data_IF_456730191027
#
_entry.id   IF_456730191027
#
_cell.length_a   1.000
_cell.length_b   1.000
_cell.length_c   1.000
_cell.angle_alpha   90.00
_cell.angle_beta   90.00
_cell.angle_gamma   90.00
#
_symmetry.space_group_name_H-M   'P 1'
#
loop_
_entity.id
_entity.type
_entity.pdbx_description
1 polymer ?
#
# COMPACT_ATOMS: atom_id res chain seq x y z
N UNK A 1 -43.56 4.21 -30.26
CA UNK A 1 -43.06 3.70 -28.95
C UNK A 1 -42.15 2.48 -28.82
N UNK A 2 -41.83 2.01 -30.34
CA UNK A 2 -40.96 1.19 -30.46
C UNK A 2 -38.98 1.38 -30.56
N UNK A 3 -38.74 2.42 -30.95
CA UNK A 3 -37.54 3.17 -31.15
C UNK A 3 -36.75 3.28 -29.81
N UNK A 4 -37.37 3.63 -28.66
CA UNK A 4 -36.46 3.67 -27.39
C UNK A 4 -36.11 2.59 -26.61
N UNK A 5 -37.09 1.83 -27.05
CA UNK A 5 -36.53 0.15 -26.23
C UNK A 5 -35.52 -0.46 -26.80
N UNK A 6 -35.03 -0.64 -28.06
CA UNK A 6 -34.61 -1.25 -29.11
C UNK A 6 -32.94 -0.63 -28.37
N UNK A 7 -32.76 0.92 -28.44
CA UNK A 7 -31.79 1.75 -27.91
C UNK A 7 -31.58 1.37 -26.83
N UNK A 8 -31.96 1.09 -25.57
CA UNK A 8 -31.73 1.28 -24.63
C UNK A 8 -31.36 -0.77 -24.38
N UNK A 9 -31.65 -1.52 -25.17
CA UNK A 9 -31.46 -2.67 -25.05
C UNK A 9 -30.03 -3.03 -25.90
N UNK A 10 -29.55 -2.45 -26.86
CA UNK A 10 -28.48 -2.19 -28.03
C UNK A 10 -27.48 -1.34 -27.12
N UNK A 11 -27.41 -0.38 -26.06
CA UNK A 11 -26.62 0.43 -25.36
C UNK A 11 -26.19 -0.38 -24.12
N UNK A 12 -26.86 -1.29 -23.99
CA UNK A 12 -26.43 -2.23 -22.52
C UNK A 12 -26.13 -3.59 -23.17
N UNK A 13 -25.70 -4.26 -24.07
CA UNK A 13 -25.46 -5.00 -24.75
C UNK A 13 -24.50 -4.87 -24.74
N UNK A 14 -24.35 -3.43 -25.25
CA UNK A 14 -22.63 -3.39 -25.37
C UNK A 14 -21.84 -3.34 -24.29
N UNK A 15 -22.64 -2.44 -22.92
CA UNK A 15 -21.78 -2.26 -21.64
C UNK A 15 -21.63 -3.78 -20.82
N UNK A 16 -22.25 -4.87 -21.41
CA UNK A 16 -21.73 -5.68 -20.85
C UNK A 16 -20.25 -6.40 -20.67
N UNK A 17 -19.75 -6.21 -21.79
CA UNK A 17 -18.27 -6.76 -21.36
C UNK A 17 -17.38 -5.68 -20.28
N UNK A 18 -18.24 -4.46 -19.93
CA UNK A 18 -17.21 -3.61 -19.03
C UNK A 18 -16.89 -3.37 -17.87
N UNK A 19 -19.16 -4.46 -17.41
CA UNK A 19 -19.24 -4.20 -16.19
C UNK A 19 -18.99 -5.69 -15.27
N UNK A 20 -18.32 -7.12 -16.31
CA UNK A 20 -18.31 -8.06 -15.46
C UNK A 20 -16.86 -8.34 -14.98
N UNK A 21 -16.10 -7.28 -15.17
CA UNK A 21 -14.59 -7.32 -15.36
C UNK A 21 -14.51 -6.94 -13.70
N UNK A 22 -15.44 -5.97 -13.20
CA UNK A 22 -15.29 -5.30 -11.57
C UNK A 22 -15.34 -5.93 -10.75
N UNK A 23 -16.12 -7.23 -10.75
CA UNK A 23 -16.51 -7.98 -9.47
C UNK A 23 -15.48 -8.60 -8.75
N UNK A 24 -14.35 -8.94 -9.10
CA UNK A 24 -13.24 -9.16 -8.05
C UNK A 24 -12.19 -8.51 -7.82
N UNK A 25 -12.06 -7.50 -7.67
CA UNK A 25 -11.28 -6.69 -7.24
C UNK A 25 -11.91 -6.31 -5.21
N UNK A 26 -11.27 -7.89 -4.74
CA UNK A 26 -10.28 -7.49 -3.67
C UNK A 26 -9.61 -6.47 -3.43
N UNK A 27 -9.57 -5.67 -2.76
CA UNK A 27 -8.49 -4.96 -2.55
C UNK A 27 -6.87 -4.98 -3.48
N UNK A 28 -6.97 -3.90 -3.93
CA UNK A 28 -5.40 -4.21 -5.18
C UNK A 28 -4.89 -3.02 -4.54
N UNK A 29 -3.29 -3.17 -3.97
CA UNK A 29 -2.93 -2.03 -3.65
C UNK A 29 -1.99 -1.49 -4.95
N UNK A 30 -2.51 -0.41 -5.22
CA UNK A 30 -1.88 0.35 -6.63
C UNK A 30 -0.68 -0.70 -7.49
N UNK A 31 -1.22 0.35 -9.11
CA UNK A 31 -0.23 -0.20 -9.98
C UNK A 31 1.02 0.44 -9.91
N UNK A 32 1.77 -0.74 -9.78
CA UNK A 32 3.52 -0.62 -9.85
C UNK A 32 3.88 0.13 -11.04
N UNK A 33 4.17 0.82 -11.58
CA UNK A 33 5.16 0.82 -12.95
C UNK A 33 6.04 -0.19 -13.31
N UNK A 34 6.33 -0.44 -14.75
CA UNK A 34 6.90 -1.40 -15.21
C UNK A 34 8.43 -0.78 -15.14
N UNK A 35 8.98 -1.61 -14.31
CA UNK A 35 10.57 -1.58 -14.70
C UNK A 35 11.07 -3.18 -14.56
N UNK A 36 12.25 -3.70 -15.70
CA UNK A 36 12.44 -4.25 -16.42
C UNK A 36 13.35 -5.19 -15.16
N UNK A 37 12.90 -6.19 -14.56
CA UNK A 37 13.30 -7.01 -13.64
C UNK A 37 13.36 -8.21 -13.96
N UNK A 38 14.04 -8.63 -15.15
CA UNK A 38 14.65 -9.87 -15.55
C UNK A 38 15.92 -10.29 -14.87
N UNK A 39 16.74 -9.21 -14.51
CA UNK A 39 17.93 -9.29 -13.99
C UNK A 39 18.04 -9.54 -12.66
N UNK A 40 17.43 -9.27 -11.80
CA UNK A 40 17.17 -9.07 -10.43
C UNK A 40 16.40 -10.71 -9.55
N UNK A 41 16.07 -11.29 -10.42
CA UNK A 41 15.59 -12.54 -10.03
C UNK A 41 17.08 -13.84 -9.79
N UNK A 42 18.33 -13.43 -10.03
CA UNK A 42 19.52 -14.12 -9.75
C UNK A 42 19.97 -13.37 -8.60
N UNK A 43 19.54 -11.97 -8.40
CA UNK A 43 20.24 -11.68 -6.61
C UNK A 43 19.62 -11.41 -5.73
N UNK A 44 17.85 -12.12 -6.21
CA UNK A 44 17.30 -11.65 -4.75
C UNK A 44 17.11 -13.32 -4.21
N UNK A 45 17.42 -14.36 -4.78
CA UNK A 45 17.22 -15.77 -4.93
C UNK A 45 18.62 -16.72 -4.12
N UNK A 46 19.70 -15.97 -5.19
CA UNK A 46 20.61 -16.65 -4.98
C UNK A 46 22.01 -16.72 -4.80
N UNK A 47 21.44 -15.41 -3.96
CA UNK A 47 23.00 -14.85 -2.93
C UNK A 47 24.14 -14.40 -3.46
N UNK A 48 24.09 -12.97 -4.26
CA UNK A 48 24.92 -12.89 -5.11
C UNK A 48 25.98 -12.23 -4.02
N UNK A 49 26.94 -12.84 -3.96
CA UNK A 49 28.45 -11.95 -2.99
C UNK A 49 29.14 -10.95 -3.87
N UNK A 50 28.56 -9.56 -2.82
CA UNK A 50 28.85 -8.44 -3.36
C UNK A 50 30.25 -8.28 -4.18
N UNK A 51 30.14 -7.94 -4.68
CA UNK A 51 31.68 -6.92 -5.43
C UNK A 51 31.65 -5.29 -5.01
N UNK A 52 32.45 -5.54 -3.65
CA UNK A 52 32.86 -3.79 -3.04
C UNK A 52 33.27 -3.49 -4.65
N UNK A 53 32.36 -2.11 -4.56
CA UNK A 53 32.95 -1.21 -5.26
C UNK A 53 34.20 -0.47 -4.93
N UNK A 54 35.26 -0.21 -5.00
CA UNK A 54 36.19 0.52 -4.45
C UNK A 54 36.45 2.17 -4.32
N UNK A 55 35.69 2.66 -2.88
CA UNK A 55 35.85 4.29 -2.86
C UNK A 55 37.12 4.74 -3.35
N UNK A 56 37.31 5.33 -4.15
CA UNK A 56 38.74 6.35 -4.84
C UNK A 56 38.38 6.98 -3.59
N UNK A 57 39.52 6.61 -2.54
CA UNK A 57 40.42 7.53 -1.75
C UNK A 57 40.60 9.12 -2.10
N UNK A 58 39.73 10.05 -2.27
CA UNK A 58 40.37 11.39 -2.91
C UNK A 58 41.88 11.80 -1.42
N UNK A 59 43.10 11.38 -1.83
CA UNK A 59 43.78 12.10 -1.07
C UNK A 59 44.20 13.14 -1.66
N UNK A 60 43.95 14.24 -0.32
CA UNK A 60 44.93 15.54 -0.54
C UNK A 60 46.08 15.77 0.32
N UNK A 61 46.82 15.09 -0.64
CA UNK A 61 48.27 15.61 -0.06
C UNK A 61 48.60 17.46 -0.28
N UNK A 62 49.08 18.10 0.65
CA UNK A 62 50.39 19.21 0.04
C UNK A 62 50.15 20.16 -0.28
N UNK A 63 49.05 21.24 0.26
CA UNK A 63 49.67 22.67 -0.04
C UNK A 63 50.42 23.21 1.53
N UNK A 64 52.23 23.17 1.60
CA UNK A 64 52.52 23.98 2.46
C UNK A 64 52.66 25.20 2.35
N UNK A 65 52.97 25.60 3.62
CA UNK A 65 52.94 27.17 3.95
C UNK A 65 53.21 28.48 2.98
N UNK A 66 52.44 29.79 4.04
CA UNK A 66 53.04 31.02 3.49
C UNK A 66 52.00 31.30 4.92
N UNK A 67 53.09 31.71 5.83
CA UNK A 67 53.26 32.86 6.62
C UNK A 67 52.99 33.89 6.03
N UNK A 68 51.91 35.02 5.91
CA UNK A 68 52.51 36.20 5.84
C UNK A 68 50.68 37.36 6.37
N UNK A 69 50.54 37.41 7.85
CA UNK A 69 49.88 38.92 7.78
C UNK A 69 48.49 38.63 7.80
N UNK A 70 47.94 38.31 8.71
CA UNK A 70 46.07 38.44 8.86
C UNK A 70 45.55 38.56 10.29
N UNK A 71 46.30 39.54 10.79
CA UNK A 71 46.15 40.11 12.21
C UNK A 71 44.58 40.25 12.23
N UNK A 72 43.50 40.06 12.11
CA UNK A 72 42.22 40.09 12.18
C UNK A 72 42.06 38.54 12.42
N UNK A 73 42.15 37.75 13.11
CA UNK A 73 41.23 36.45 13.96
C UNK A 73 39.72 37.48 14.23
N UNK A 74 38.62 37.60 13.15
CA UNK A 74 37.68 37.32 14.20
C UNK A 74 37.79 35.68 14.87
N UNK A 75 37.50 36.24 16.01
CA UNK A 75 37.57 35.87 17.24
C UNK A 75 36.18 34.95 17.19
N UNK A 76 35.63 33.96 16.13
CA UNK A 76 34.83 33.06 15.91
C UNK A 76 34.53 32.99 17.39
N UNK A 77 33.23 32.58 18.01
CA UNK A 77 32.97 32.09 19.04
C UNK A 77 33.36 30.92 19.22
N UNK A 78 33.96 30.51 19.94
CA UNK A 78 34.41 28.82 19.96
C UNK A 78 33.25 27.91 20.07
N UNK A 79 32.85 27.35 19.58
CA UNK A 79 31.56 26.63 20.50
C UNK A 79 32.02 26.00 21.52
N UNK A 80 31.43 26.11 22.87
CA UNK A 80 32.03 25.33 23.81
C UNK A 80 32.34 23.81 24.17
N UNK A 81 33.62 23.67 24.57
CA UNK A 81 33.98 21.96 24.04
C UNK A 81 32.99 21.32 24.50
N UNK A 82 31.69 21.30 25.49
CA UNK A 82 31.64 20.13 26.09
C UNK A 82 30.21 20.17 24.81
N UNK A 83 29.56 21.39 24.50
CA UNK A 83 28.25 20.76 23.54
C UNK A 83 29.21 20.93 21.92
N UNK A 84 30.89 20.34 21.66
CA UNK A 84 31.62 20.15 20.99
C UNK A 84 31.81 18.80 20.71
N UNK A 85 31.67 18.45 22.14
CA UNK A 85 31.72 16.30 22.14
C UNK A 85 30.34 15.92 21.95
N UNK A 86 29.58 16.75 22.65
CA UNK A 86 27.69 16.26 22.18
C UNK A 86 27.65 16.57 20.94
N UNK A 87 27.82 17.56 19.97
CA UNK A 87 27.76 17.37 18.51
C UNK A 87 28.45 16.15 17.82
N UNK A 88 29.88 16.10 18.55
CA UNK A 88 30.20 14.97 17.72
C UNK A 88 29.51 13.71 17.77
N UNK A 89 29.55 13.35 19.05
CA UNK A 89 28.83 12.42 19.50
C UNK A 89 27.67 12.12 18.29
N UNK A 90 26.56 12.84 18.34
CA UNK A 90 25.67 13.20 17.44
C UNK A 90 25.63 13.09 15.97
N UNK A 91 26.84 13.76 15.56
CA UNK A 91 26.99 13.28 13.94
C UNK A 91 27.80 11.88 13.80
N UNK A 92 28.64 10.86 14.84
CA UNK A 92 28.96 9.86 14.78
C UNK A 92 27.80 8.83 15.00
N UNK A 93 26.70 9.17 15.74
CA UNK A 93 25.37 8.15 15.92
C UNK A 93 24.78 8.45 14.63
N UNK A 94 24.61 9.29 13.72
CA UNK A 94 23.92 9.78 12.65
C UNK A 94 24.39 9.48 12.02
N UNK A 95 25.82 9.22 11.85
CA UNK A 95 26.35 8.65 10.11
C UNK A 95 25.97 7.18 10.32
N UNK A 96 26.29 6.34 11.32
CA UNK A 96 26.23 4.84 11.65
C UNK A 96 24.97 5.07 11.30
N UNK A 97 23.38 5.26 11.76
CA UNK A 97 22.23 4.94 11.86
C UNK A 97 21.76 5.17 9.84
N UNK A 98 22.39 6.20 9.39
CA UNK A 98 22.14 6.66 7.80
C UNK A 98 22.62 5.91 6.82
N UNK A 99 24.20 5.58 7.88
CA UNK A 99 24.91 4.36 6.35
C UNK A 99 24.05 2.97 6.81
N UNK A 100 23.24 2.80 8.39
CA UNK A 100 22.32 1.12 7.89
C UNK A 100 21.26 1.92 7.01
N UNK A 101 20.62 2.52 7.18
CA UNK A 101 19.44 2.75 6.57
C UNK A 101 19.44 2.58 4.93
N UNK A 102 20.42 3.10 4.69
CA UNK A 102 20.58 2.97 3.39
C UNK A 102 20.86 1.19 3.00
N UNK A 103 22.10 0.54 3.38
CA UNK A 103 22.17 -1.18 3.39
C UNK A 103 20.95 -1.27 3.93
N UNK A 104 20.04 -1.11 4.17
CA UNK A 104 19.19 -2.00 4.76
C UNK A 104 18.00 -1.16 3.64
N UNK A 105 18.19 -0.79 2.33
CA UNK A 105 17.26 -0.48 1.83
C UNK A 105 16.61 -1.29 0.36
N UNK A 106 17.03 -1.93 0.13
CA UNK A 106 16.73 -3.32 -0.46
C UNK A 106 17.58 -4.22 -0.31
N UNK A 107 16.60 -6.02 0.08
CA UNK A 107 15.12 -5.42 0.31
C UNK A 107 14.79 -4.77 1.57
N UNK A 108 13.64 -4.11 1.71
CA UNK A 108 13.58 -3.22 3.05
C UNK A 108 13.72 -4.24 3.97
N UNK A 109 14.82 -3.73 5.50
CA UNK A 109 14.97 -4.84 6.12
C UNK A 109 15.22 -3.72 7.07
N UNK A 110 14.96 -2.00 7.30
CA UNK A 110 16.28 -1.27 8.39
C UNK A 110 15.20 -1.58 9.90
N UNK A 111 13.96 -2.07 10.04
CA UNK A 111 13.28 -1.87 11.09
C UNK A 111 13.81 -3.23 12.11
N UNK A 112 14.98 -4.03 12.01
CA UNK A 112 15.08 -4.74 12.16
C UNK A 112 17.05 -4.97 12.31
N UNK A 113 17.49 -4.66 10.96
CA UNK A 113 18.41 -3.98 10.94
C UNK A 113 19.54 -2.55 11.98
N UNK A 114 18.41 -1.75 12.15
CA UNK A 114 18.82 -0.06 11.98
C UNK A 114 18.26 0.14 13.68
N UNK A 115 17.43 -0.95 14.09
CA UNK A 115 16.85 -0.36 15.68
C UNK A 115 17.90 0.35 16.74
N UNK A 116 19.07 -0.02 16.87
CA UNK A 116 20.24 -0.28 18.07
C UNK A 116 20.86 1.40 17.43
N UNK A 117 20.63 1.70 16.48
CA UNK A 117 21.33 3.31 15.85
C UNK A 117 20.25 4.02 15.51
N UNK A 118 18.91 3.81 15.92
CA UNK A 118 18.51 4.89 16.22
C UNK A 118 18.25 5.05 17.08
N UNK A 119 18.12 4.06 17.83
CA UNK A 119 17.62 4.04 19.99
C UNK A 119 19.17 5.04 20.16
N UNK A 120 20.53 5.14 19.48
CA UNK A 120 21.70 5.46 19.77
C UNK A 120 21.56 7.27 19.48
N UNK A 121 21.26 7.10 18.24
CA UNK A 121 21.02 8.98 17.49
C UNK A 121 19.60 9.35 18.43
N UNK A 122 19.15 9.05 18.63
CA UNK A 122 17.59 9.47 19.73
C UNK A 122 18.18 9.79 21.20
N UNK A 123 19.47 8.67 21.87
CA UNK A 123 19.83 8.99 23.08
C UNK A 123 20.64 10.34 22.96
N UNK A 124 21.67 10.36 21.76
CA UNK A 124 22.56 11.61 21.59
C UNK A 124 21.64 12.81 21.67
N UNK A 125 20.95 13.08 20.69
CA UNK A 125 19.54 14.25 20.64
C UNK A 125 19.14 14.33 22.35
N UNK A 126 18.77 13.25 23.11
CA UNK A 126 18.46 13.45 24.47
C UNK A 126 19.37 14.21 25.52
N UNK A 127 20.76 13.67 25.35
CA UNK A 127 21.89 14.47 26.24
C UNK A 127 21.93 15.65 25.87
N UNK A 128 21.45 16.20 24.48
CA UNK A 128 22.36 17.59 24.21
C UNK A 128 20.71 18.25 24.38
N UNK A 129 19.36 17.80 24.80
CA UNK A 129 18.27 18.38 25.18
C UNK A 129 18.05 18.80 26.89
N UNK A 130 18.92 17.49 27.58
CA UNK A 130 18.64 17.37 29.05
C UNK A 130 19.41 17.53 29.91
N UNK A 131 21.04 18.69 28.45
CA UNK A 131 22.00 19.37 29.51
C UNK A 131 21.32 20.04 30.76
N UNK A 132 20.94 19.45 32.07
CA UNK A 132 20.39 20.25 33.37
C UNK A 132 21.20 21.20 33.77
N UNK A 133 22.34 21.51 33.07
CA UNK A 133 23.56 23.01 33.65
C UNK A 133 23.89 23.54 32.40
N UNK A 134 23.06 23.22 31.33
CA UNK A 134 23.54 24.55 30.14
C UNK A 134 22.20 24.46 29.30
N UNK A 135 21.08 25.08 29.36
CA UNK A 135 20.72 25.72 27.75
C UNK A 135 21.43 26.56 27.36
N UNK A 136 22.57 26.70 27.15
CA UNK A 136 23.68 27.14 26.16
C UNK A 136 24.02 26.06 24.85
N UNK A 137 24.06 24.83 25.37
CA UNK A 137 23.75 23.94 24.12
C UNK A 137 22.69 23.50 23.16
N UNK A 138 21.61 23.35 23.65
CA UNK A 138 20.38 23.60 23.37
C UNK A 138 19.88 24.73 22.06
N UNK A 139 20.56 25.99 22.79
CA UNK A 139 19.96 27.22 21.85
C UNK A 139 21.38 27.55 20.95
N UNK A 140 22.63 27.13 21.24
CA UNK A 140 23.66 26.86 20.20
C UNK A 140 23.63 26.25 19.28
N UNK A 141 23.30 24.62 19.68
CA UNK A 141 23.15 23.61 18.32
C UNK A 141 22.09 23.75 17.88
N UNK A 142 20.84 24.22 18.57
CA UNK A 142 19.60 23.68 17.80
C UNK A 142 18.57 24.78 17.38
N UNK A 143 19.15 26.23 18.13
CA UNK A 143 18.50 27.39 17.68
C UNK A 143 19.08 28.60 17.45
N UNK A 144 20.45 28.19 17.31
CA UNK A 144 21.41 29.28 17.07
C UNK A 144 21.15 29.72 15.09
N UNK A 145 21.10 29.04 14.90
CA UNK A 145 21.14 29.63 12.97
C UNK A 145 19.50 28.94 12.47
N UNK A 146 19.61 29.20 10.94
CA UNK A 146 18.09 29.22 10.75
C UNK A 146 17.88 27.89 10.21
N UNK A 147 19.67 27.21 9.43
CA UNK A 147 19.06 25.52 9.27
C UNK A 147 18.72 24.67 10.07
N UNK A 148 19.34 25.17 11.15
CA UNK A 148 19.08 24.29 12.79
C UNK A 148 19.21 22.21 12.06
N UNK A 149 20.79 22.32 11.61
CA UNK A 149 21.14 21.01 11.20
C UNK A 149 20.81 19.94 11.66
N UNK A 150 21.06 20.08 12.95
CA UNK A 150 20.70 18.82 14.09
C UNK A 150 19.18 18.61 14.45
N UNK A 151 17.89 19.64 14.85
CA UNK A 151 17.08 19.24 14.59
C UNK A 151 15.98 19.13 13.54
N UNK A 152 16.76 19.24 12.25
CA UNK A 152 16.38 18.34 10.81
C UNK A 152 16.52 17.56 10.50
N UNK A 153 17.65 17.01 10.85
CA UNK A 153 18.24 15.83 10.98
C UNK A 153 16.86 14.50 12.14
N UNK A 154 16.93 15.67 13.45
CA UNK A 154 16.61 14.41 14.66
C UNK A 154 15.34 14.24 13.67
N UNK A 155 14.40 15.51 13.20
CA UNK A 155 13.00 15.09 12.84
C UNK A 155 13.01 13.96 11.57
N UNK A 156 13.72 14.21 10.55
CA UNK A 156 14.24 13.50 9.20
C UNK A 156 13.98 12.16 9.99
N UNK A 157 15.26 11.35 11.07
CA UNK A 157 15.11 10.32 11.85
C UNK A 157 13.88 9.76 12.28
N UNK A 158 13.37 10.62 13.35
CA UNK A 158 11.80 10.01 13.62
C UNK A 158 11.13 10.45 12.87
N UNK A 159 10.52 10.91 11.91
CA UNK A 159 9.72 11.13 10.87
C UNK A 159 9.77 9.67 10.27
N UNK A 160 11.20 9.43 9.56
CA UNK A 160 11.09 8.21 8.52
C UNK A 160 10.81 6.56 9.93
N UNK A 161 11.17 6.78 11.08
CA UNK A 161 10.97 5.62 11.70
C UNK A 161 9.44 5.35 12.35
N UNK A 162 8.97 6.86 12.34
CA UNK A 162 7.02 6.84 12.43
C UNK A 162 6.37 6.37 11.16
N UNK A 163 6.91 6.70 10.12
CA UNK A 163 6.32 6.46 8.50
C UNK A 163 7.06 4.49 8.14
N UNK A 164 7.95 4.26 8.42
CA UNK A 164 8.17 2.73 8.36
C UNK A 164 7.41 1.97 9.35
N UNK A 165 6.56 2.48 10.41
CA UNK A 165 5.60 2.15 11.30
C UNK A 165 6.91 0.87 12.46
N UNK A 166 8.16 1.10 12.30
CA UNK A 166 9.10 0.17 12.90
C UNK A 166 8.84 -0.21 14.31
N UNK A 167 7.97 0.60 15.11
CA UNK A 167 7.48 -0.03 16.37
C UNK A 167 6.87 -1.00 16.60
N UNK A 168 6.07 -0.92 15.53
CA UNK A 168 5.10 -2.28 15.50
C UNK A 168 5.82 -4.02 14.81
N UNK A 169 7.14 -3.90 14.38
CA UNK A 169 8.03 -4.57 14.84
C UNK A 169 8.90 -5.22 15.49
N UNK A 170 8.75 -4.31 16.70
CA UNK A 170 9.47 -4.27 18.22
C UNK A 170 8.59 -4.73 19.18
N UNK A 171 9.51 -5.06 20.23
CA UNK A 171 8.60 -4.91 21.59
C UNK A 171 8.28 -3.98 22.22
N UNK A 172 7.92 -3.66 22.90
CA UNK A 172 6.95 -2.37 24.03
C UNK A 172 8.86 -1.82 24.60
N UNK A 173 9.80 -2.85 25.09
CA UNK A 173 11.13 -2.43 25.28
C UNK A 173 11.81 -1.66 24.32
N UNK A 174 11.22 -1.60 23.10
CA UNK A 174 12.33 -1.65 22.02
C UNK A 174 13.93 -2.74 22.28
N UNK A 175 13.84 -3.51 23.13
CA UNK A 175 15.17 -4.46 23.12
C UNK A 175 14.53 -5.74 22.14
N UNK A 176 14.84 -5.47 20.51
CA UNK A 176 14.60 -6.59 19.72
C UNK A 176 13.50 -6.92 19.58
N UNK A 177 13.17 -7.60 18.11
CA UNK A 177 11.96 -7.96 17.34
C UNK A 177 10.69 -8.57 18.53
N UNK A 178 9.44 -8.19 18.05
CA UNK A 178 8.80 -8.59 18.40
C UNK A 178 8.10 -10.09 18.05
N UNK A 179 7.19 -11.41 19.19
CA UNK A 179 6.92 -12.35 18.64
C UNK A 179 6.58 -12.78 17.43
N UNK A 180 5.56 -11.99 16.88
CA UNK A 180 5.03 -11.81 15.89
C UNK A 180 6.06 -11.81 14.45
N UNK A 181 6.86 -11.08 14.52
CA UNK A 181 7.74 -10.02 13.47
C UNK A 181 8.79 -11.73 13.47
N UNK A 182 8.98 -12.08 14.64
CA UNK A 182 10.19 -13.19 14.22
C UNK A 182 9.41 -14.17 13.65
N UNK A 183 8.30 -14.55 13.88
CA UNK A 183 7.29 -15.71 13.64
C UNK A 183 7.59 -15.69 11.77
N UNK A 184 7.07 -14.63 11.29
CA UNK A 184 6.82 -14.32 10.08
C UNK A 184 8.28 -14.36 9.17
N UNK A 185 9.44 -13.49 9.92
CA UNK A 185 10.89 -13.64 9.27
C UNK A 185 10.90 -15.12 9.30
N UNK A 186 11.15 -15.96 10.14
CA UNK A 186 11.07 -17.18 10.04
C UNK A 186 10.28 -18.04 8.39
N UNK A 187 8.68 -17.72 8.56
CA UNK A 187 8.02 -18.08 7.57
C UNK A 187 8.50 -17.85 5.94
N UNK A 188 8.84 -16.13 6.00
CA UNK A 188 9.12 -15.50 4.57
C UNK A 188 10.81 -16.33 4.59
N UNK A 189 11.36 -16.93 5.56
CA UNK A 189 13.21 -17.53 4.93
C UNK A 189 12.59 -19.02 4.65
N UNK A 190 11.57 -19.64 5.29
CA UNK A 190 11.04 -20.92 5.32
C UNK A 190 10.77 -20.80 3.55
N UNK A 191 9.74 -20.10 3.10
CA UNK A 191 9.16 -19.55 1.77
C UNK A 191 10.17 -19.93 0.75
N UNK A 192 11.40 -18.60 0.63
CA UNK A 192 12.80 -18.10 0.36
C UNK A 192 13.00 -19.57 -0.50
N UNK A 193 13.14 -20.07 1.18
CA UNK A 193 14.33 -21.87 0.69
C UNK A 193 13.55 -22.38 0.16
N UNK A 194 12.27 -22.46 0.40
CA UNK A 194 11.66 -23.51 -0.68
C UNK A 194 11.24 -23.43 -2.21
N UNK A 195 11.04 -21.86 -2.52
CA UNK A 195 11.61 -21.39 -3.89
C UNK A 195 12.67 -21.19 -4.38
N UNK A 196 13.92 -21.50 -3.77
CA UNK A 196 15.21 -21.51 -4.06
C UNK A 196 15.48 -23.14 -4.71
N UNK A 197 15.33 -23.86 -3.66
CA UNK A 197 15.18 -25.25 -4.02
C UNK A 197 14.72 -26.07 -5.27
N UNK A 198 13.34 -25.60 -5.23
CA UNK A 198 12.36 -25.99 -6.28
C UNK A 198 13.14 -25.48 -7.70
N UNK A 199 13.47 -24.36 -7.46
CA UNK A 199 14.13 -23.72 -8.96
C UNK A 199 15.33 -24.10 -9.05
N UNK A 200 16.67 -24.95 -8.36
CA UNK A 200 17.57 -25.10 -8.32
C UNK A 200 17.72 -27.14 -8.94
N UNK A 201 16.55 -27.20 -8.57
CA UNK A 201 16.55 -29.08 -9.18
C UNK A 201 15.88 -28.99 -10.23
N UNK A 202 15.03 -27.72 -10.92
CA UNK A 202 15.31 -27.49 -12.46
C UNK A 202 15.55 -27.33 -13.31
N UNK A 203 17.07 -28.10 -13.66
CA UNK A 203 17.66 -28.28 -14.72
C UNK A 203 16.10 -27.94 -15.84
N UNK A 204 16.60 -27.56 -16.92
CA UNK A 204 15.97 -27.23 -18.46
C UNK A 204 14.65 -26.44 -17.77
N UNK A 205 14.46 -24.97 -18.52
CA UNK A 205 13.73 -24.34 -19.19
C UNK A 205 12.91 -23.02 -18.55
N UNK A 206 12.57 -21.82 -18.57
CA UNK A 206 12.28 -21.14 -18.02
C UNK A 206 10.70 -21.05 -17.87
N UNK A 207 9.79 -22.53 -18.00
CA UNK A 207 8.56 -22.43 -18.26
C UNK A 207 7.94 -23.12 -17.56
N UNK A 208 8.33 -24.09 -16.52
CA UNK A 208 7.47 -24.97 -15.75
C UNK A 208 8.38 -24.89 -13.81
N UNK A 209 7.41 -23.77 -13.48
CA UNK A 209 7.36 -23.23 -12.23
C UNK A 209 6.20 -24.38 -11.22
N UNK A 210 5.47 -25.07 -11.86
CA UNK A 210 4.47 -26.26 -11.36
C UNK A 210 5.07 -26.56 -10.46
N UNK A 211 6.38 -26.96 -10.07
CA UNK A 211 6.97 -27.62 -9.20
C UNK A 211 7.14 -26.83 -7.72
N UNK A 212 7.02 -25.21 -7.96
CA UNK A 212 7.50 -24.69 -6.64
C UNK A 212 6.19 -24.16 -6.63
N UNK A 213 4.99 -24.12 -7.17
CA UNK A 213 3.85 -23.68 -6.95
C UNK A 213 3.07 -25.15 -6.16
N UNK A 214 3.49 -26.28 -6.56
CA UNK A 214 2.73 -28.09 -5.66
C UNK A 214 3.46 -27.53 -4.58
N UNK A 215 4.87 -27.49 -4.10
CA UNK A 215 5.77 -28.17 -3.13
C UNK A 215 5.35 -26.70 -2.09
N UNK A 216 5.82 -25.70 -2.75
CA UNK A 216 5.51 -24.37 -1.80
C UNK A 216 4.17 -23.95 -1.50
N UNK A 217 3.25 -24.38 -2.24
CA UNK A 217 1.95 -23.91 -1.35
C UNK A 217 1.81 -23.64 0.01
N UNK A 218 2.38 -24.75 0.85
CA UNK A 218 1.61 -25.02 2.21
C UNK A 218 2.56 -23.64 3.27
N UNK A 219 3.75 -23.59 2.51
CA UNK A 219 4.56 -22.89 3.10
C UNK A 219 4.36 -21.12 2.92
N UNK A 220 4.22 -20.81 1.54
CA UNK A 220 3.45 -19.76 1.40
C UNK A 220 1.96 -19.47 1.71
N UNK A 221 1.28 -20.32 2.11
CA UNK A 221 -0.22 -20.43 2.61
C UNK A 221 -0.39 -19.93 4.11
N UNK A 222 1.12 -20.41 4.42
CA UNK A 222 1.66 -20.60 6.33
C UNK A 222 1.65 -19.18 6.26
N UNK A 223 2.66 -18.83 5.64
CA UNK A 223 3.18 -16.92 5.58
C UNK A 223 2.29 -16.10 5.49
N UNK A 224 1.23 -16.45 4.03
CA UNK A 224 0.04 -15.33 4.11
C UNK A 224 -1.26 -15.58 5.37
N UNK A 225 -1.39 -16.75 5.69
CA UNK A 225 -2.07 -16.33 6.90
C UNK A 225 -1.91 -15.78 8.47
N UNK A 226 -0.85 -15.53 8.78
CA UNK A 226 0.05 -15.19 9.56
C UNK A 226 0.58 -13.74 9.55
N UNK A 227 0.74 -13.33 8.41
CA UNK A 227 0.34 -11.86 7.45
C UNK A 227 -0.87 -11.50 7.89
N UNK A 228 -1.74 -11.97 7.03
CA UNK A 228 -3.55 -11.70 7.17
C UNK A 228 -3.67 -11.55 9.18
N UNK A 229 -3.35 -12.21 9.76
CA UNK A 229 -3.17 -12.43 11.36
C UNK A 229 -2.81 -11.14 12.06
N UNK A 230 -1.46 -10.99 11.77
CA UNK A 230 -0.78 -9.80 11.88
C UNK A 230 -1.45 -8.72 11.72
N UNK A 231 -2.37 -8.56 10.21
CA UNK A 231 -3.22 -6.89 9.94
C UNK A 231 -4.09 -7.06 10.66
N UNK A 232 -4.72 -7.99 10.97
CA UNK A 232 -6.43 -8.02 11.61
C UNK A 232 -6.50 -7.92 13.18
N UNK A 233 -5.01 -7.86 13.66
CA UNK A 233 -5.13 -7.99 15.21
C UNK A 233 -4.71 -6.37 15.33
N UNK A 234 -3.33 -5.57 14.45
CA UNK A 234 -3.77 -4.53 14.30
C UNK A 234 -4.59 -3.20 14.05
N UNK A 235 -5.04 -4.15 13.57
CA UNK A 235 -6.72 -3.16 13.03
C UNK A 235 -7.29 -2.69 13.94
N UNK A 236 -7.66 -4.12 15.12
CA UNK A 236 -8.62 -3.69 16.51
C UNK A 236 -7.81 -3.02 17.39
N UNK A 237 -6.83 -2.45 16.97
CA UNK A 237 -6.01 -1.36 17.88
C UNK A 237 -5.94 0.03 17.66
N UNK A 238 -6.36 0.35 16.05
CA UNK A 238 -6.30 1.78 15.53
C UNK A 238 -7.51 1.98 14.69
N UNK A 239 -8.56 2.25 15.44
CA UNK A 239 -10.02 2.83 14.72
C UNK A 239 -9.58 4.31 14.59
N UNK A 240 -9.63 4.12 12.74
CA UNK A 240 -9.83 4.82 11.84
C UNK A 240 -8.97 5.48 10.61
N UNK A 241 -8.40 4.46 10.58
CA UNK A 241 -7.08 4.53 8.79
C UNK A 241 -6.84 3.16 8.58
N UNK A 242 -6.05 3.34 7.31
CA UNK A 242 -5.81 1.88 6.79
C UNK A 242 -4.90 1.45 8.25
N UNK A 243 -4.46 0.32 8.52
CA UNK A 243 -3.44 0.15 9.59
C UNK A 243 -2.23 -0.74 8.74
N UNK A 244 -1.47 -0.12 8.99
CA UNK A 244 -0.16 -0.03 7.95
C UNK A 244 0.48 -1.15 8.78
N UNK A 245 1.49 -2.61 8.43
CA UNK A 245 2.53 -3.24 9.29
C UNK A 245 3.64 -2.38 8.91
N UNK A 246 4.86 -2.97 9.86
CA UNK A 246 5.91 -2.32 9.66
C UNK A 246 6.84 -2.65 8.22
N UNK A 247 7.45 -1.55 7.50
CA UNK A 247 7.83 -1.35 6.63
C UNK A 247 8.78 -3.14 5.95
N UNK A 248 9.73 -3.46 6.90
CA UNK A 248 10.05 -4.28 7.22
C UNK A 248 9.50 -6.36 6.50
N UNK A 249 8.39 -5.88 7.09
CA UNK A 249 6.92 -7.15 7.08
C UNK A 249 6.15 -7.12 5.74
N UNK A 250 5.78 -5.84 5.34
CA UNK A 250 5.22 -5.35 4.29
C UNK A 250 5.65 -5.62 2.96
N UNK A 251 6.89 -5.05 2.70
CA UNK A 251 8.09 -5.10 2.22
C UNK A 251 8.33 -6.51 1.17
N UNK A 252 8.38 -7.52 2.51
CA UNK A 252 8.82 -9.08 2.36
C UNK A 252 7.82 -9.84 1.72
N UNK A 253 6.22 -9.10 2.15
CA UNK A 253 5.18 -10.17 1.94
C UNK A 253 5.15 -9.95 0.12
N UNK A 254 4.71 -8.74 0.15
CA UNK A 254 4.76 -7.84 -1.43
C UNK A 254 5.82 -8.59 -1.97
N UNK A 255 7.35 -9.12 -1.83
CA UNK A 255 8.03 -9.65 -2.78
C UNK A 255 7.65 -10.97 -2.75
N UNK A 256 6.93 -11.55 -2.18
CA UNK A 256 6.84 -13.25 -1.90
C UNK A 256 5.56 -13.16 -2.76
N UNK A 257 4.10 -11.83 -2.20
CA UNK A 257 3.29 -12.29 -3.19
C UNK A 257 3.29 -11.71 -5.44
N UNK A 258 4.47 -11.06 -5.07
CA UNK A 258 4.92 -10.66 -6.29
C UNK A 258 5.66 -12.21 -7.31
N UNK A 259 6.44 -12.83 -6.83
CA UNK A 259 6.82 -14.14 -7.09
C UNK A 259 5.92 -14.97 -6.85
N UNK A 260 5.06 -15.20 -6.37
CA UNK A 260 3.95 -16.00 -6.60
C UNK A 260 3.07 -15.92 -7.48
N UNK A 261 2.59 -15.09 -7.50
CA UNK A 261 1.67 -14.27 -8.36
C UNK A 261 1.78 -13.91 -9.86
N UNK A 262 2.86 -13.35 -10.24
CA UNK A 262 3.55 -13.03 -11.50
C UNK A 262 4.31 -13.79 -11.99
N UNK A 263 5.54 -13.79 -11.29
CA UNK A 263 7.06 -14.68 -11.68
C UNK A 263 6.79 -16.30 -11.83
N UNK A 264 5.86 -16.71 -10.85
CA UNK A 264 5.67 -18.41 -10.91
C UNK A 264 3.92 -18.62 -11.36
N UNK A 265 3.72 -17.58 -11.54
CA UNK A 265 1.88 -17.45 -11.75
C UNK A 265 1.20 -18.97 -11.10
N UNK A 266 1.16 -18.95 -9.74
CA UNK A 266 0.94 -19.89 -8.84
C UNK A 266 -0.51 -19.68 -8.44
N UNK A 267 -1.11 -18.31 -8.68
CA UNK A 267 -2.24 -17.46 -8.43
C UNK A 267 -3.73 -18.67 -9.11
N UNK A 268 -4.04 -19.59 -8.73
CA UNK A 268 -4.86 -20.12 -8.99
C UNK A 268 -6.51 -18.99 -9.17
N UNK A 269 -7.04 -18.93 -10.56
CA UNK A 269 -8.58 -17.68 -10.65
C UNK A 269 -10.04 -19.00 -9.93
N UNK A 270 -10.15 -17.88 -9.22
CA UNK A 270 -11.46 -18.65 -8.67
C UNK A 270 -12.61 -18.69 -10.06
N UNK A 271 -12.96 -20.03 -10.13
CA UNK A 271 -13.75 -19.92 -11.21
C UNK A 271 -15.24 -20.00 -11.13
N UNK A 272 -15.68 -19.15 -9.97
CA UNK A 272 -17.24 -18.97 -9.98
C UNK A 272 -17.60 -17.94 -11.00
N UNK A 273 -17.07 -18.04 -11.87
CA UNK A 273 -17.94 -17.37 -13.65
C UNK A 273 -19.38 -17.95 -13.87
N UNK A 274 -19.58 -18.71 -13.60
CA UNK A 274 -20.96 -19.77 -14.25
C UNK A 274 -22.02 -19.13 -12.94
N UNK A 275 -21.59 -19.47 -11.81
CA UNK A 275 -23.06 -18.80 -10.85
C UNK A 275 -22.74 -17.40 -11.21
N UNK A 276 -21.97 -16.51 -11.50
CA UNK A 276 -22.18 -14.98 -11.36
C UNK A 276 -23.06 -14.64 -12.45
N UNK A 277 -22.67 -15.35 -13.44
CA UNK A 277 -23.22 -14.56 -15.10
C UNK A 277 -24.82 -15.00 -15.04
N UNK A 278 -24.95 -16.62 -14.58
CA UNK A 278 -26.36 -17.16 -14.32
C UNK A 278 -27.31 -15.63 -13.43
N UNK A 279 -26.59 -15.55 -12.00
CA UNK A 279 -27.69 -15.10 -11.13
C UNK A 279 -27.48 -13.25 -11.91
N UNK A 280 -26.69 -13.06 -12.14
CA UNK A 280 -26.40 -11.50 -13.30
C UNK A 280 -27.39 -11.48 -14.34
N UNK A 281 -27.69 -12.59 -15.02
CA UNK A 281 -28.63 -12.70 -16.47
C UNK A 281 -30.14 -12.86 -15.60
N UNK A 282 -30.35 -13.41 -14.91
CA UNK A 282 -31.80 -13.80 -14.43
C UNK A 282 -31.96 -12.16 -13.69
N UNK A 283 -31.31 -11.74 -12.88
CA UNK A 283 -31.52 -9.90 -12.16
C UNK A 283 -31.64 -9.06 -13.52
N UNK A 284 -31.06 -9.46 -14.29
CA UNK A 284 -31.92 -8.70 -16.18
C UNK A 284 -32.94 -8.69 -16.57
N UNK A 285 -33.18 -10.33 -16.49
CA UNK A 285 -34.35 -10.68 -17.37
C UNK A 285 -35.69 -10.14 -16.58
N UNK A 286 -35.41 -9.65 -14.90
CA UNK A 286 -36.87 -8.94 -14.38
C UNK A 286 -37.82 -8.47 -14.65
N UNK A 287 -36.80 -7.05 -15.70
CA UNK A 287 -37.58 -6.12 -16.00
C UNK A 287 -38.15 -6.42 -16.88
N UNK A 288 -37.57 -7.07 -17.78
CA UNK A 288 -37.97 -7.25 -19.25
C UNK A 288 -39.21 -8.14 -18.64
N UNK A 289 -39.39 -9.30 -18.19
CA UNK A 289 -40.63 -10.04 -18.02
C UNK A 289 -41.48 -9.20 -17.06
N UNK A 290 -41.27 -8.48 -16.38
CA UNK A 290 -42.60 -7.30 -15.61
C UNK A 290 -42.78 -6.28 -16.60
N UNK A 291 -42.23 -5.73 -17.27
CA UNK A 291 -42.62 -4.61 -18.66
C UNK A 291 -43.54 -5.65 -19.58
N UNK A 292 -42.80 -6.49 -20.10
CA UNK A 292 -44.11 -7.44 -20.61
C UNK A 292 -45.36 -7.67 -20.28
N UNK A 293 -45.80 -8.38 -18.91
CA UNK A 293 -46.43 -8.75 -18.34
C UNK A 293 -47.56 -7.60 -18.09
N UNK A 294 -46.86 -6.01 -17.64
CA UNK A 294 -47.75 -5.19 -17.70
C UNK A 294 -48.26 -4.33 -18.53
N UNK A 295 -47.23 -4.60 -19.91
CA UNK A 295 -48.35 -4.51 -21.01
C UNK A 295 -49.36 -5.53 -21.58
N UNK A 296 -49.14 -6.67 -21.32
CA UNK A 296 -50.30 -7.62 -22.03
C UNK A 296 -51.65 -6.80 -21.02
N UNK A 297 -51.36 -7.31 -19.63
CA UNK A 297 -52.58 -6.92 -18.57
C UNK A 297 -53.04 -6.00 -18.88
N UNK A 298 -52.15 -4.81 -18.95
CA UNK A 298 -53.01 -3.18 -19.79
C UNK A 298 -53.77 -3.58 -20.91
N UNK A 299 -53.10 -4.63 -22.14
CA UNK A 299 -54.11 -4.91 -23.16
C UNK A 299 -55.45 -5.73 -23.29
N UNK A 300 -55.56 -6.37 -22.34
CA UNK A 300 -56.25 -7.00 -21.80
C UNK A 300 -57.88 -6.11 -21.00
N UNK A 301 -56.94 -5.18 -20.43
CA UNK A 301 -58.08 -4.38 -19.57
C UNK A 301 -58.45 -3.30 -20.84
N UNK A 302 -58.60 -2.60 -21.31
CA UNK A 302 -58.51 -2.08 -22.49
C UNK A 302 -59.82 -2.41 -23.65
N UNK A 303 -60.13 -3.90 -23.43
CA UNK A 303 -61.04 -4.31 -23.96
C UNK A 303 -62.94 -4.53 -22.72
N UNK A 304 -62.96 -3.98 -21.67
CA UNK A 304 -64.12 -3.66 -21.13
C UNK A 304 -64.27 -2.05 -21.40
N UNK A 305 -64.28 -1.36 -22.38
CA UNK A 305 -65.59 -0.17 -22.47
C UNK A 305 -67.10 -1.10 -22.44
N UNK A 306 -67.75 -0.55 -21.30
CA UNK A 306 -69.00 -0.44 -21.27
C UNK A 306 -69.53 0.30 -22.10
N UNK A 307 -70.39 0.27 -22.86
CA UNK A 307 -70.59 1.04 -23.89
C UNK A 307 -72.06 1.42 -23.38
N UNK A 308 -72.23 2.74 -22.83
CA UNK A 308 -73.85 3.03 -22.20
C UNK A 308 -74.25 3.19 -23.30
N UNK A 309 -75.33 2.39 -22.38
CA UNK A 309 -76.88 2.72 -23.76
C UNK A 309 -77.47 3.68 -23.77
N UNK A 310 -77.38 4.32 -24.71
CA UNK A 310 -78.08 5.84 -24.96
C UNK A 310 -79.68 5.77 -24.88
N UNK A 311 -80.18 6.22 -23.82
CA UNK A 311 -81.61 6.75 -23.65
C UNK A 311 -81.93 7.65 -24.99
N UNK A 312 -83.33 6.44 -25.27
CA UNK A 312 -84.02 7.15 -26.42
C UNK A 312 -84.41 8.28 -26.05
N UNK A 313 -84.61 9.43 -26.88
CA UNK A 313 -85.23 10.60 -26.86
C UNK A 313 -86.50 10.40 -27.80
N UNK A 314 -87.66 10.62 -27.12
CA UNK A 314 -89.26 10.96 -27.80
C UNK A 314 -89.51 12.13 -27.57
N UNK A 315 -89.41 12.74 -29.00
CA UNK A 315 -89.61 14.60 -28.97
C UNK A 315 -91.23 14.19 -29.46
N UNK A 316 -92.22 14.63 -28.35
CA UNK A 316 -93.00 15.23 -28.59
C UNK A 316 -93.62 16.54 -28.78
N UNK A 317 -93.49 17.08 -29.64
CA UNK A 317 -93.68 18.70 -29.61
C UNK A 317 -95.53 18.92 -28.94
N UNK A 318 -95.17 20.16 -28.25
CA UNK A 318 -96.84 21.17 -27.99
C UNK A 318 -96.15 21.83 -27.21
N UNK A 319 -95.82 23.22 -27.68
CA UNK A 319 -96.49 24.64 -28.25
C UNK A 319 -97.31 25.43 -27.06
N UNK A 320 -96.19 26.61 -26.74
CA UNK A 320 -96.64 27.63 -26.25
C UNK A 320 -97.82 28.31 -26.01
N UNK A 321 -97.63 28.44 -24.69
CA UNK A 321 -98.68 30.21 -24.55
C UNK A 321 -98.27 30.66 -23.69
N UNK A 322 -97.82 32.21 -23.77
CA UNK A 322 -97.53 33.38 -22.98
C UNK A 322 -98.46 33.53 -22.58
N UNK A 323 -98.65 34.15 -21.11
CA UNK A 323 -99.91 35.28 -20.44
C UNK A 323 -100.58 35.38 -19.88
N UNK A 324 -100.05 36.22 -18.45
CA UNK A 324 -101.12 37.29 -18.17
C UNK A 324 -100.40 37.64 -16.65
N UNK A 325 -99.98 39.05 -16.73
CA UNK A 325 -101.03 40.49 -16.20
C UNK A 325 -101.09 40.29 -14.92
#
# INVERSE_FOLDING_TARGET
MGSATLVVVVVVLLLLPGVLVGLCAGERLLPGRHLLLQSGLEEMVLGGRHRAWPLELLELEDLSSSESGFLGLLLEPQLDPECKELLSAFANSSMRFTGCLIRSARPVTLCQNCYHQFQEVMQQLKNIENTTKSNHCVKSLLMSDRLQMVALLSKFFNETWIKANCANCLKDNNEGLSAGTVTFLALYNESMACFKQNLQEGNQLPSNYSGVCKNCNATYKNLSSHFSEMQRQGQHEESGEQFHLCIDVEDAMNITQRLWSTTFNCSVPCTDTVPVIAVSLFIFFLPLVFYLSTFLHSKQKKRVLILGKRIHSNASFANIQDKSS
#
